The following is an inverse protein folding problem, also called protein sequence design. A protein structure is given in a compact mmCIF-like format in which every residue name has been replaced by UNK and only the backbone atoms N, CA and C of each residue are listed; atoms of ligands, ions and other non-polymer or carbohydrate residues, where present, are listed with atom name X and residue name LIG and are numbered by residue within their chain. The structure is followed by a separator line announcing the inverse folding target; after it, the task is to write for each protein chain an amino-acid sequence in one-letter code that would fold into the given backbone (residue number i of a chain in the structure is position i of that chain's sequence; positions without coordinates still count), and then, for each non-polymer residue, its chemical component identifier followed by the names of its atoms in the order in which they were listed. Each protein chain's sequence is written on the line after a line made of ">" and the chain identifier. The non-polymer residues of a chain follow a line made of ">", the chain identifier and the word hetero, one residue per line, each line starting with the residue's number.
data_IF_080337920118
#
_entry.id   IF_080337920118
#
_cell.length_a   1.000
_cell.length_b   1.000
_cell.length_c   1.000
_cell.angle_alpha   90.00
_cell.angle_beta   90.00
_cell.angle_gamma   90.00
#
_symmetry.space_group_name_H-M   'P 1'
#
loop_
_entity.id
_entity.type
_entity.pdbx_description
1 polymer ?
#
# COMPACT_ATOMS: atom_id res chain seq x y z
N UNK A 1 -7.35 32.98 30.35
CA UNK A 1 -7.42 32.74 28.60
C UNK A 1 -7.48 31.14 28.55
N UNK A 2 -8.39 30.31 27.64
CA UNK A 2 -7.98 29.35 27.50
C UNK A 2 -6.78 28.80 26.70
N UNK A 3 -5.97 27.86 27.61
CA UNK A 3 -4.49 27.74 26.78
C UNK A 3 -4.42 26.00 26.05
N UNK A 4 -3.69 26.17 24.70
CA UNK A 4 -4.26 24.70 24.01
C UNK A 4 -2.33 24.41 24.17
N UNK A 5 -1.86 23.36 24.44
CA UNK A 5 -0.53 23.07 24.08
C UNK A 5 -0.64 21.41 23.43
N UNK A 6 0.27 21.12 22.71
CA UNK A 6 0.84 19.99 22.38
C UNK A 6 1.75 19.42 23.04
N UNK A 7 1.53 18.04 23.94
CA UNK A 7 2.21 16.97 24.73
C UNK A 7 2.00 15.77 24.34
N UNK A 8 3.33 15.51 23.89
CA UNK A 8 3.34 13.54 23.56
C UNK A 8 2.05 13.15 22.37
N UNK A 9 2.12 14.22 21.80
CA UNK A 9 0.80 13.33 21.01
C UNK A 9 -0.43 13.60 21.41
N UNK A 10 -0.86 14.04 22.00
CA UNK A 10 -1.90 14.67 22.45
C UNK A 10 -1.87 16.07 22.43
N UNK A 11 -3.05 16.88 22.99
CA UNK A 11 -3.50 18.07 23.02
C UNK A 11 -3.91 18.21 24.36
N UNK A 12 -3.25 19.41 25.50
CA UNK A 12 -4.08 19.37 26.49
C UNK A 12 -4.28 21.03 26.76
N UNK A 13 -5.54 20.88 27.20
CA UNK A 13 -6.36 21.96 27.41
C UNK A 13 -6.31 22.85 28.71
N UNK A 14 -6.35 23.78 29.41
CA UNK A 14 -5.75 23.96 30.15
C UNK A 14 -7.04 25.71 30.47
N UNK A 15 -7.56 26.20 31.53
CA UNK A 15 -8.70 27.04 31.64
C UNK A 15 -9.18 27.10 30.48
N UNK A 16 -10.30 26.24 31.04
CA UNK A 16 -11.33 25.63 29.99
C UNK A 16 -12.62 26.41 30.84
N UNK A 17 -13.16 27.50 29.81
CA UNK A 17 -14.49 28.35 30.58
C UNK A 17 -15.48 27.30 30.59
N UNK A 18 -16.38 27.25 31.33
CA UNK A 18 -17.74 26.61 31.68
C UNK A 18 -18.78 26.51 30.92
N UNK A 19 -18.75 26.02 29.82
CA UNK A 19 -19.98 25.39 28.45
C UNK A 19 -19.29 25.75 27.46
N UNK A 20 -17.83 26.13 27.34
CA UNK A 20 -17.09 25.87 26.43
C UNK A 20 -17.53 24.78 25.22
N UNK A 21 -17.92 24.88 24.19
CA UNK A 21 -18.08 23.73 23.13
C UNK A 21 -16.65 22.73 23.15
N UNK A 22 -17.09 21.39 23.31
CA UNK A 22 -15.56 20.40 23.30
C UNK A 22 -16.30 19.36 22.57
N UNK A 23 -15.21 18.99 21.05
CA UNK A 23 -15.13 17.51 20.79
C UNK A 23 -15.58 16.29 21.81
N UNK A 24 -16.20 15.47 21.38
CA UNK A 24 -16.57 14.24 22.13
C UNK A 24 -14.89 13.41 22.52
N UNK A 25 -14.14 13.87 21.76
CA UNK A 25 -12.76 13.39 21.99
C UNK A 25 -12.27 14.09 23.29
N UNK A 26 -12.71 14.85 23.86
CA UNK A 26 -11.66 15.87 25.06
C UNK A 26 -12.14 15.05 26.14
N UNK A 27 -11.33 14.56 27.11
CA UNK A 27 -11.15 13.89 28.37
C UNK A 27 -10.63 14.85 29.50
N UNK A 28 -11.38 15.08 30.65
CA UNK A 28 -10.62 15.26 31.44
C UNK A 28 -9.54 14.05 32.34
N UNK A 29 -8.09 14.27 32.03
CA UNK A 29 -6.95 13.39 32.76
C UNK A 29 -6.67 13.67 33.73
N UNK A 30 -6.85 12.51 34.96
CA UNK A 30 -6.02 13.35 36.29
C UNK A 30 -5.26 13.34 36.82
N UNK A 31 -4.33 12.54 36.04
CA UNK A 31 -2.92 12.73 36.31
C UNK A 31 -2.10 13.81 36.17
N UNK A 32 -2.84 14.31 34.92
CA UNK A 32 -2.05 16.02 34.65
C UNK A 32 -2.70 17.42 35.07
N UNK A 33 -4.22 17.05 35.46
CA UNK A 33 -5.43 17.85 35.85
C UNK A 33 -5.59 19.05 34.89
N UNK A 34 -5.88 18.29 33.48
CA UNK A 34 -6.29 19.11 32.72
C UNK A 34 -7.64 17.84 31.69
N UNK A 35 -7.77 19.26 30.93
CA UNK A 35 -8.42 17.98 29.67
C UNK A 35 -7.06 17.80 28.53
N UNK A 36 -7.81 16.62 27.92
CA UNK A 36 -6.90 16.10 27.04
C UNK A 36 -7.43 15.11 26.04
N UNK A 37 -6.83 15.59 24.45
CA UNK A 37 -7.77 14.97 23.57
C UNK A 37 -6.30 14.37 22.43
N UNK A 38 -6.71 13.47 21.63
CA UNK A 38 -6.06 12.89 20.54
C UNK A 38 -5.17 14.14 19.85
N UNK A 39 -4.29 14.35 19.24
CA UNK A 39 -3.52 15.79 18.50
C UNK A 39 -4.60 15.88 16.96
N UNK A 40 -4.88 14.42 16.61
CA UNK A 40 -6.08 14.82 15.44
C UNK A 40 -7.62 15.40 15.93
N UNK A 41 -7.51 15.69 17.23
CA UNK A 41 -8.90 16.61 17.17
C UNK A 41 -8.48 17.98 17.21
N UNK A 42 -7.40 18.69 17.07
CA UNK A 42 -7.39 19.91 16.96
C UNK A 42 -7.75 20.52 16.33
N UNK A 43 -7.67 20.61 14.61
CA UNK A 43 -8.55 21.04 13.81
C UNK A 43 -10.32 21.63 13.85
N UNK A 44 -10.96 20.08 14.74
CA UNK A 44 -12.44 20.14 15.24
C UNK A 44 -12.57 21.13 16.62
N UNK A 45 -11.48 21.11 17.62
CA UNK A 45 -11.35 22.07 19.01
C UNK A 45 -11.39 23.37 18.08
N UNK A 46 -10.40 23.50 17.48
CA UNK A 46 -9.61 25.19 17.31
C UNK A 46 -10.96 26.21 16.17
N UNK A 47 -11.69 25.03 15.43
CA UNK A 47 -12.76 25.51 15.02
C UNK A 47 -13.75 25.54 15.19
N UNK A 48 -14.36 25.17 16.47
CA UNK A 48 -15.44 24.89 17.33
C UNK A 48 -15.14 25.97 18.52
N UNK A 49 -13.92 26.17 18.75
CA UNK A 49 -13.76 27.22 20.07
C UNK A 49 -14.07 28.77 19.19
N UNK A 50 -13.44 28.71 18.13
CA UNK A 50 -13.51 29.84 17.07
C UNK A 50 -14.74 30.16 17.01
N UNK A 51 -15.71 29.37 16.40
CA UNK A 51 -17.07 29.17 16.13
C UNK A 51 -17.70 30.30 17.47
N UNK A 52 -17.37 29.52 18.17
CA UNK A 52 -18.33 29.80 20.02
C UNK A 52 -17.44 31.58 20.12
N UNK A 53 -16.78 31.84 19.48
CA UNK A 53 -16.02 33.11 19.86
C UNK A 53 -14.94 33.20 21.55
N UNK A 54 -14.77 31.73 21.39
CA UNK A 54 -13.95 31.47 22.74
C UNK A 54 -12.95 32.08 22.32
N UNK A 55 -11.85 33.12 23.00
CA UNK A 55 -10.95 33.79 22.81
C UNK A 55 -10.06 32.59 23.74
N UNK A 56 -8.40 31.91 22.60
CA UNK A 56 -7.63 31.11 23.49
C UNK A 56 -6.29 31.24 22.91
N UNK A 57 -5.16 30.77 23.30
CA UNK A 57 -4.06 31.17 23.38
C UNK A 57 -3.78 29.04 22.46
N UNK A 58 -2.80 29.52 21.50
CA UNK A 58 -2.81 28.46 20.58
C UNK A 58 -1.15 28.10 20.30
N UNK A 59 -0.87 27.48 21.88
CA UNK A 59 0.57 27.27 21.37
C UNK A 59 0.79 25.81 21.19
N UNK A 60 -0.29 25.13 20.62
CA UNK A 60 -0.27 23.86 20.38
C UNK A 60 0.64 23.70 18.66
N UNK A 61 0.32 24.62 17.93
CA UNK A 61 0.24 25.14 16.43
C UNK A 61 1.57 25.25 16.28
N UNK A 62 2.68 24.11 15.66
CA UNK A 62 4.41 24.47 15.79
C UNK A 62 4.59 24.14 13.87
N UNK A 63 3.63 24.41 13.20
CA UNK A 63 3.42 24.04 11.94
C UNK A 63 3.56 25.41 11.01
N UNK A 64 4.43 25.73 10.02
CA UNK A 64 4.78 26.81 9.55
C UNK A 64 4.32 27.31 8.33
N UNK A 65 4.24 28.33 7.77
CA UNK A 65 3.74 28.46 6.14
C UNK A 65 5.18 28.22 5.02
N UNK A 66 5.26 27.54 4.05
CA UNK A 66 6.47 27.34 3.18
C UNK A 66 6.86 28.82 2.77
N UNK A 67 7.91 28.72 2.69
CA UNK A 67 9.05 30.01 2.68
C UNK A 67 9.44 30.07 0.63
N UNK A 68 9.06 29.47 0.36
CA UNK A 68 9.10 28.80 -1.35
C UNK A 68 8.36 27.98 -1.84
N UNK A 69 7.28 28.42 -2.95
CA UNK A 69 6.25 27.72 -3.57
C UNK A 69 6.86 26.57 -4.70
N UNK A 70 6.33 26.24 -5.28
CA UNK A 70 6.26 25.65 -6.63
C UNK A 70 7.40 25.44 -7.34
N UNK A 71 8.66 25.42 -7.65
CA UNK A 71 9.76 25.44 -8.73
C UNK A 71 9.59 24.77 -10.04
N UNK A 72 8.51 23.77 -10.05
CA UNK A 72 8.81 23.08 -11.37
C UNK A 72 7.04 22.82 -11.63
N UNK A 73 6.38 23.45 -12.12
CA UNK A 73 4.84 23.83 -12.43
C UNK A 73 4.47 22.93 -13.71
N UNK A 74 4.32 21.53 -13.29
CA UNK A 74 3.92 20.53 -14.14
C UNK A 74 2.20 20.80 -14.45
N UNK A 75 2.01 20.86 -15.83
CA UNK A 75 0.60 21.26 -15.97
C UNK A 75 0.04 19.38 -15.56
N UNK A 76 -1.44 19.44 -14.18
CA UNK A 76 -1.96 18.42 -14.11
C UNK A 76 -2.86 17.91 -15.08
N UNK A 77 -3.05 16.66 -15.19
CA UNK A 77 -4.01 16.18 -15.88
C UNK A 77 -5.71 16.26 -15.58
N UNK A 78 -6.15 16.04 -16.10
CA UNK A 78 -7.74 16.88 -16.08
C UNK A 78 -8.62 16.34 -14.60
N UNK A 79 -8.30 14.73 -14.67
CA UNK A 79 -8.40 13.72 -13.30
C UNK A 79 -7.72 14.21 -12.10
N UNK A 80 -6.14 14.34 -12.26
CA UNK A 80 -5.56 14.98 -11.01
C UNK A 80 -6.29 16.62 -10.95
N UNK A 81 -6.69 16.99 -12.04
CA UNK A 81 -7.08 18.81 -11.33
C UNK A 81 -8.48 18.71 -10.47
N UNK A 82 -8.93 17.42 -11.48
CA UNK A 82 -10.54 16.96 -10.19
C UNK A 82 -10.05 16.52 -9.28
N UNK A 83 -9.44 15.87 -8.67
CA UNK A 83 -8.95 15.07 -7.45
C UNK A 83 -8.52 15.94 -6.18
N UNK A 84 -7.71 17.14 -7.06
CA UNK A 84 -7.71 18.42 -5.83
C UNK A 84 -8.72 19.32 -5.93
N UNK A 85 -9.22 19.31 -7.06
CA UNK A 85 -10.18 20.06 -6.33
C UNK A 85 -11.67 19.79 -5.26
N UNK A 86 -11.65 18.26 -5.93
CA UNK A 86 -12.74 18.03 -4.87
C UNK A 86 -11.91 17.15 -3.37
N UNK A 87 -10.93 17.75 -3.24
CA UNK A 87 -10.14 17.43 -1.68
C UNK A 87 -10.13 19.22 -1.46
N UNK A 88 -10.29 19.96 -2.09
CA UNK A 88 -10.15 20.99 -1.61
C UNK A 88 -11.61 21.63 -0.97
N UNK A 89 -13.00 21.30 -1.61
CA UNK A 89 -14.07 20.73 -1.55
C UNK A 89 -14.61 20.17 -0.35
N UNK A 90 -13.84 19.16 0.06
CA UNK A 90 -13.72 18.39 1.60
C UNK A 90 -12.69 18.89 2.25
N UNK A 91 -12.22 20.51 2.15
CA UNK A 91 -11.41 21.40 3.41
C UNK A 91 -10.62 20.84 3.69
N UNK A 92 -9.32 19.97 2.54
CA UNK A 92 -8.52 19.46 2.42
C UNK A 92 -8.05 18.48 3.19
N UNK A 93 -9.61 16.96 3.98
CA UNK A 93 -9.20 15.95 4.43
C UNK A 93 -9.76 15.09 3.26
N UNK A 94 -9.12 14.35 2.87
CA UNK A 94 -10.25 13.01 2.15
C UNK A 94 -8.80 11.79 1.39
N UNK A 95 -9.36 10.42 1.02
CA UNK A 95 -8.54 10.19 0.30
C UNK A 95 -9.00 10.19 -1.04
N UNK A 96 -8.02 10.31 -1.97
CA UNK A 96 -7.96 9.97 -3.14
C UNK A 96 -7.47 8.62 -3.90
N UNK A 97 -8.25 7.59 -4.41
CA UNK A 97 -8.21 6.40 -5.10
C UNK A 97 -7.96 6.79 -6.58
N UNK A 98 -6.53 6.66 -6.62
CA UNK A 98 -6.01 6.67 -8.27
C UNK A 98 -5.55 5.36 -8.27
N UNK A 99 -5.40 4.74 -9.60
CA UNK A 99 -4.57 3.58 -10.23
C UNK A 99 -3.32 3.89 -10.12
N UNK A 100 -2.61 3.46 -10.15
CA UNK A 100 -1.39 2.56 -10.77
C UNK A 100 -0.51 3.26 -11.79
N UNK A 101 -0.48 4.66 -11.96
CA UNK A 101 -0.34 5.04 -13.07
C UNK A 101 -0.42 6.63 -13.10
N UNK A 102 -1.38 6.90 -12.66
CA UNK A 102 -2.22 7.87 -12.48
C UNK A 102 -1.26 9.22 -11.86
N UNK A 103 -0.15 9.52 -11.64
CA UNK A 103 0.17 10.26 -10.61
C UNK A 103 0.07 10.72 -9.55
N UNK A 104 -0.58 10.01 -8.55
CA UNK A 104 -0.70 9.62 -7.11
C UNK A 104 0.17 11.12 -6.77
N UNK A 105 1.98 10.97 -6.95
CA UNK A 105 2.81 11.60 -6.21
C UNK A 105 2.45 13.15 -6.47
N UNK A 106 2.10 13.44 -7.81
CA UNK A 106 1.79 14.78 -8.35
C UNK A 106 0.58 15.17 -8.11
N UNK A 107 -0.49 14.49 -7.31
CA UNK A 107 -1.45 15.17 -6.68
C UNK A 107 -1.18 15.74 -5.37
N UNK A 108 -0.42 14.85 -4.68
CA UNK A 108 0.21 15.10 -3.38
C UNK A 108 0.76 16.49 -3.55
N UNK A 109 1.49 16.91 -4.52
CA UNK A 109 2.58 18.34 -4.52
C UNK A 109 1.69 19.07 -4.97
N UNK A 110 0.68 18.88 -5.43
CA UNK A 110 -0.58 19.90 -5.91
C UNK A 110 -1.37 20.42 -4.57
N UNK A 111 -1.30 19.44 -3.92
CA UNK A 111 -2.09 19.79 -2.66
C UNK A 111 -1.02 20.63 -1.65
N UNK A 112 0.36 20.16 -1.75
CA UNK A 112 0.99 20.69 -0.73
C UNK A 112 1.38 22.41 -1.14
N UNK A 113 1.31 22.08 -2.44
CA UNK A 113 1.66 23.78 -2.81
C UNK A 113 0.43 24.80 -2.74
N UNK A 114 -0.98 23.85 -2.85
CA UNK A 114 -1.82 24.69 -2.74
C UNK A 114 -2.22 25.37 -1.34
N UNK A 115 -1.68 24.64 0.09
CA UNK A 115 -2.18 24.79 1.16
C UNK A 115 -0.89 25.43 1.69
N UNK A 116 0.72 25.67 1.36
CA UNK A 116 1.81 26.20 1.95
C UNK A 116 1.99 26.17 3.26
N UNK A 117 1.65 24.63 3.61
CA UNK A 117 2.07 24.60 5.12
C UNK A 117 2.87 23.31 4.78
N UNK A 118 3.92 23.32 6.75
CA UNK A 118 4.90 22.12 6.40
C UNK A 118 4.21 21.08 5.96
N UNK A 119 4.93 19.86 5.32
CA UNK A 119 4.02 19.20 4.93
C UNK A 119 5.12 17.81 5.56
N UNK A 120 3.92 17.09 6.06
CA UNK A 120 4.81 15.13 6.00
C UNK A 120 4.31 14.70 4.97
N UNK A 121 5.58 13.64 4.13
CA UNK A 121 5.13 12.73 3.52
C UNK A 121 5.29 11.28 4.07
N UNK A 122 4.32 10.34 4.50
CA UNK A 122 4.45 9.01 5.20
C UNK A 122 4.37 7.60 4.09
N UNK A 123 4.93 7.25 3.92
CA UNK A 123 5.34 6.01 2.98
C UNK A 123 5.89 4.44 3.79
N UNK A 124 5.42 3.48 2.88
CA UNK A 124 5.36 2.08 3.24
C UNK A 124 7.11 1.55 3.39
N UNK A 125 7.74 2.09 2.74
CA UNK A 125 8.92 1.81 2.34
C UNK A 125 10.03 3.01 2.24
N UNK A 126 11.42 2.59 2.66
CA UNK A 126 12.76 3.26 2.37
C UNK A 126 13.05 3.81 0.89
N UNK A 127 12.70 2.72 0.36
CA UNK A 127 12.84 3.00 -1.15
C UNK A 127 12.08 4.21 -1.81
N UNK A 128 10.42 4.12 -1.11
CA UNK A 128 9.48 4.91 -1.56
C UNK A 128 9.91 6.21 -0.72
N UNK A 129 10.14 7.08 0.26
CA UNK A 129 10.54 7.74 0.99
C UNK A 129 12.01 8.83 0.07
N UNK A 130 12.91 7.61 -0.35
CA UNK A 130 13.82 8.26 -1.60
C UNK A 130 13.38 8.74 -2.64
N UNK A 131 12.20 7.68 -3.16
CA UNK A 131 11.39 8.68 -4.21
C UNK A 131 10.47 10.07 -4.26
N UNK A 132 10.11 10.13 -3.01
CA UNK A 132 9.28 11.07 -2.37
C UNK A 132 10.20 12.36 -1.93
N UNK A 133 11.74 11.92 -1.60
CA UNK A 133 12.82 12.72 -1.23
C UNK A 133 12.75 13.59 -2.76
N UNK A 134 13.85 12.72 -3.29
CA UNK A 134 13.63 13.51 -4.91
C UNK A 134 12.65 14.42 -5.88
N UNK A 135 11.19 13.74 -5.64
CA UNK A 135 10.46 14.39 -5.91
C UNK A 135 9.81 16.00 -5.52
N UNK A 136 10.18 15.49 -3.72
CA UNK A 136 9.55 17.15 -3.17
C UNK A 136 10.91 17.77 -3.23
N UNK A 137 12.15 17.61 -3.33
CA UNK A 137 13.21 18.42 -3.59
C UNK A 137 13.79 18.81 -5.15
N UNK A 138 13.25 17.97 -5.91
CA UNK A 138 12.68 18.92 -7.72
C UNK A 138 11.85 19.64 -7.38
N UNK A 139 10.61 19.53 -6.71
CA UNK A 139 9.04 20.11 -7.23
C UNK A 139 9.45 21.58 -6.42
N UNK A 140 9.94 22.03 -4.98
CA UNK A 140 10.19 22.60 -3.83
C UNK A 140 11.45 22.98 -3.95
N UNK A 141 11.28 24.66 -3.50
CA UNK A 141 12.75 25.13 -3.05
C UNK A 141 12.94 25.29 -1.73
N UNK A 142 12.05 24.87 -0.98
CA UNK A 142 12.65 24.25 0.00
C UNK A 142 13.43 23.22 0.63
N UNK A 143 14.37 22.80 1.66
CA UNK A 143 14.85 21.62 1.48
C UNK A 143 14.20 21.07 2.19
N UNK A 144 13.89 19.81 1.96
CA UNK A 144 13.52 18.01 2.48
C UNK A 144 14.33 17.47 3.43
N UNK A 145 13.37 17.49 4.62
CA UNK A 145 13.80 16.34 5.47
C UNK A 145 13.72 14.94 5.55
N UNK A 146 14.42 14.35 6.00
CA UNK A 146 14.02 12.92 6.00
C UNK A 146 14.17 11.85 7.53
N UNK A 147 13.09 11.17 7.87
CA UNK A 147 13.29 10.85 8.76
C UNK A 147 13.13 8.97 8.86
N UNK A 148 14.23 8.38 9.49
CA UNK A 148 13.83 6.78 9.16
C UNK A 148 15.25 6.50 8.23
N UNK A 149 15.46 4.66 8.69
CA UNK A 149 16.76 4.54 7.83
C UNK A 149 18.27 5.46 8.17
N UNK A 150 17.77 5.54 9.50
CA UNK A 150 19.65 6.02 9.89
C UNK A 150 19.43 7.14 10.00
N UNK A 151 18.82 7.98 8.74
CA UNK A 151 18.52 10.16 8.56
C UNK A 151 17.56 9.90 10.26
N UNK A 152 17.95 11.35 10.62
CA UNK A 152 16.72 12.20 11.60
C UNK A 152 17.21 13.64 11.06
N UNK A 153 16.51 14.11 9.86
CA UNK A 153 16.52 15.13 10.09
C UNK A 153 15.10 15.87 9.56
N UNK A 154 14.42 16.92 10.41
CA UNK A 154 13.40 17.55 10.23
C UNK A 154 13.06 18.84 9.86
N UNK A 155 12.73 19.04 8.70
CA UNK A 155 12.53 19.88 8.24
C UNK A 155 10.91 20.33 7.70
N UNK A 156 10.74 21.85 7.32
CA UNK A 156 9.07 22.31 6.65
C UNK A 156 8.33 21.24 6.13
N UNK A 157 9.07 20.69 5.01
CA UNK A 157 9.09 19.33 4.49
C UNK A 157 9.85 18.23 4.89
N UNK A 158 9.21 16.98 5.13
CA UNK A 158 9.34 15.99 5.68
C UNK A 158 9.44 14.92 4.92
N UNK A 159 9.81 13.74 4.56
CA UNK A 159 9.39 12.41 4.07
C UNK A 159 9.79 11.35 5.74
N UNK A 160 9.31 10.54 5.51
CA UNK A 160 8.96 9.38 6.58
C UNK A 160 8.63 8.39 5.78
N UNK A 161 9.05 7.11 6.98
CA UNK A 161 8.25 5.49 6.87
C UNK A 161 7.19 5.38 8.27
N UNK A 162 6.45 4.90 7.54
CA UNK A 162 5.25 4.48 9.16
C UNK A 162 5.68 3.99 9.88
N UNK A 163 6.86 3.46 9.82
CA UNK A 163 7.66 2.72 11.24
C UNK A 163 8.03 3.78 11.67
N UNK A 164 8.89 4.84 11.13
CA UNK A 164 9.46 5.50 12.07
C UNK A 164 8.85 7.03 12.49
N UNK A 165 7.43 7.25 11.56
CA UNK A 165 6.51 8.23 11.77
C UNK A 165 5.66 7.30 13.33
N UNK A 166 5.61 6.32 13.53
CA UNK A 166 5.08 5.56 14.61
C UNK A 166 5.88 5.86 15.94
N UNK A 167 7.22 5.91 15.53
CA UNK A 167 8.09 5.70 16.50
C UNK A 167 8.18 7.36 17.25
N UNK A 168 8.01 8.59 16.47
CA UNK A 168 8.82 9.99 16.60
C UNK A 168 6.96 11.13 16.46
N UNK A 169 5.94 10.46 15.77
CA UNK A 169 4.83 11.59 15.77
C UNK A 169 5.17 12.11 16.95
N UNK A 170 4.91 11.02 18.54
CA UNK A 170 4.75 11.78 19.73
C UNK A 170 5.70 13.15 19.68
N UNK A 171 6.60 13.37 19.26
CA UNK A 171 7.25 15.03 19.30
C UNK A 171 6.98 15.38 18.04
N UNK A 172 7.01 14.72 16.81
CA UNK A 172 6.50 15.29 15.70
C UNK A 172 5.62 16.02 15.25
N UNK A 173 4.22 15.60 15.65
CA UNK A 173 3.30 15.78 15.61
C UNK A 173 2.52 17.05 15.45
N UNK A 174 3.12 18.32 15.73
CA UNK A 174 2.82 19.66 15.83
C UNK A 174 3.43 20.35 14.95
N UNK A 175 4.15 19.87 14.45
CA UNK A 175 5.52 20.46 13.26
C UNK A 175 4.74 20.47 12.21
N UNK A 176 3.71 19.88 11.72
CA UNK A 176 2.96 19.51 9.76
C UNK A 176 1.64 20.57 9.87
N UNK A 177 0.93 21.21 9.27
CA UNK A 177 -0.02 21.50 8.81
C UNK A 177 -0.44 20.53 7.66
N UNK A 178 -0.06 19.73 7.21
CA UNK A 178 -0.33 18.60 6.39
C UNK A 178 0.19 17.53 6.09
N UNK A 179 -0.55 16.38 6.23
CA UNK A 179 -0.06 15.43 6.57
C UNK A 179 -0.26 14.74 5.23
N UNK A 180 0.36 13.21 4.17
CA UNK A 180 0.44 13.24 2.66
C UNK A 180 0.84 11.28 3.51
N UNK A 181 -0.13 10.63 3.43
CA UNK A 181 -0.64 9.44 3.56
C UNK A 181 -0.12 8.61 2.15
N UNK A 182 1.03 7.80 1.96
CA UNK A 182 1.09 7.63 0.36
C UNK A 182 0.97 5.55 0.84
N UNK A 183 0.02 5.41 0.09
CA UNK A 183 -0.25 3.91 0.25
C UNK A 183 -1.25 3.79 1.52
N UNK A 184 -2.29 4.79 1.55
CA UNK A 184 -3.27 5.03 2.70
C UNK A 184 -3.91 3.89 3.70
N UNK A 185 -3.76 3.00 2.84
CA UNK A 185 -4.54 1.22 2.93
C UNK A 185 -3.65 0.69 4.28
N UNK A 186 -2.82 0.69 4.32
CA UNK A 186 -2.13 0.43 5.27
C UNK A 186 -2.10 1.01 7.08
N UNK A 187 -2.25 2.02 6.80
CA UNK A 187 -2.96 3.59 7.98
C UNK A 187 -3.79 2.68 8.89
N UNK A 188 -4.93 1.48 8.70
CA UNK A 188 -5.78 1.23 9.72
C UNK A 188 -5.00 0.08 10.23
N UNK A 189 -4.01 -0.62 10.36
CA UNK A 189 -3.40 -0.98 11.06
C UNK A 189 -3.47 -0.39 12.87
N UNK A 190 -3.57 -1.37 13.87
CA UNK A 190 -3.00 -1.06 15.35
C UNK A 190 -2.09 0.35 15.68
N UNK A 191 -0.73 -0.26 14.76
CA UNK A 191 0.51 0.56 15.12
C UNK A 191 0.34 2.10 14.72
N UNK A 192 -0.33 1.70 13.13
CA UNK A 192 -0.06 3.07 12.20
C UNK A 192 -1.20 4.12 12.34
N UNK A 193 -2.02 3.67 12.88
CA UNK A 193 -3.05 4.91 12.98
C UNK A 193 -3.20 5.62 14.00
N UNK A 194 -1.56 5.09 14.89
CA UNK A 194 -1.79 6.32 16.20
C UNK A 194 -0.63 7.26 15.63
N UNK A 195 0.34 7.11 14.28
CA UNK A 195 1.14 8.20 13.64
C UNK A 195 -0.04 9.21 12.98
N UNK A 196 -1.77 8.88 12.86
CA UNK A 196 -2.52 10.14 12.34
C UNK A 196 -2.95 10.73 13.64
N UNK A 197 -3.46 9.73 14.91
CA UNK A 197 -3.99 10.26 16.24
C UNK A 197 -3.18 11.55 16.58
N UNK A 198 -1.43 11.26 16.25
CA UNK A 198 -0.58 11.96 17.66
C UNK A 198 -0.34 13.08 16.45
N UNK A 199 -0.64 13.48 15.43
CA UNK A 199 -0.84 14.41 13.99
C UNK A 199 -1.92 15.56 14.32
N UNK A 200 -1.40 16.98 14.60
CA UNK A 200 -2.42 17.90 15.13
C UNK A 200 -2.81 18.60 13.53
N UNK A 201 -2.21 18.30 12.20
CA UNK A 201 -2.52 18.69 11.12
C UNK A 201 -3.80 18.78 10.55
N UNK A 202 -4.48 19.79 9.98
CA UNK A 202 -5.93 19.96 10.17
C UNK A 202 -6.16 19.46 8.37
N UNK A 203 -4.96 19.73 7.49
CA UNK A 203 -5.50 18.79 5.95
C UNK A 203 -4.81 17.68 6.33
N UNK A 204 -5.18 16.92 5.44
CA UNK A 204 -4.78 15.24 5.47
C UNK A 204 -5.22 14.77 4.15
N UNK A 205 -4.03 14.20 3.31
CA UNK A 205 -4.37 13.68 2.32
C UNK A 205 -4.34 12.00 1.96
N UNK A 206 -4.96 10.96 1.90
CA UNK A 206 -4.53 9.77 1.53
C UNK A 206 -4.45 9.70 0.30
N UNK A 207 -3.64 8.63 0.03
CA UNK A 207 -3.74 8.19 -1.74
C UNK A 207 -3.10 6.52 -1.55
N UNK A 208 -4.07 6.17 -2.32
CA UNK A 208 -4.06 4.41 -2.49
C UNK A 208 -4.78 4.20 -4.03
N UNK A 209 -4.52 3.06 -4.40
CA UNK A 209 -4.82 2.38 -5.60
C UNK A 209 -5.96 1.91 -5.23
N UNK A 210 -5.57 1.28 -3.89
CA UNK A 210 -6.94 0.57 -3.39
C UNK A 210 -7.71 0.36 -2.06
N UNK A 211 -8.66 1.06 -1.48
CA UNK A 211 -9.32 1.42 -0.43
C UNK A 211 -9.76 0.49 0.45
N UNK A 212 -10.49 -0.32 -0.45
CA UNK A 212 -10.92 -1.57 0.34
C UNK A 212 -9.96 -2.73 0.96
N UNK A 213 -10.34 -2.90 2.02
CA UNK A 213 -9.42 -3.85 2.89
C UNK A 213 -10.59 -5.53 3.26
N UNK A 214 -9.95 -6.50 3.24
CA UNK A 214 -10.29 -7.42 3.35
C UNK A 214 -11.05 -7.91 4.77
N UNK A 215 -10.35 -6.70 5.64
CA UNK A 215 -10.74 -6.99 7.30
C UNK A 215 -12.03 -5.97 7.19
N UNK A 216 -12.03 -5.18 6.73
CA UNK A 216 -13.70 -4.01 6.91
C UNK A 216 -13.07 -3.05 7.63
N UNK A 217 -11.83 -2.80 7.70
CA UNK A 217 -11.33 -1.47 8.58
C UNK A 217 -11.36 -0.42 7.80
N UNK A 218 -11.79 -0.14 6.72
CA UNK A 218 -11.70 1.12 6.16
C UNK A 218 -12.58 2.41 6.66
N UNK A 219 -13.30 1.87 7.51
CA UNK A 219 -14.36 2.94 7.96
C UNK A 219 -12.82 3.39 9.22
N UNK A 220 -11.65 3.23 9.44
CA UNK A 220 -10.99 3.85 9.97
C UNK A 220 -10.21 5.09 9.34
N UNK A 221 -10.27 4.22 7.93
CA UNK A 221 -9.61 5.97 7.03
C UNK A 221 -10.44 7.01 6.74
N UNK A 222 -11.88 6.88 7.01
CA UNK A 222 -12.55 8.22 6.82
C UNK A 222 -12.27 8.69 7.97
N UNK A 223 -12.37 8.21 9.36
CA UNK A 223 -11.92 9.29 10.41
C UNK A 223 -10.30 9.77 10.73
N UNK A 224 -9.50 9.02 10.26
CA UNK A 224 -8.30 9.30 10.92
C UNK A 224 -8.07 10.40 9.61
N UNK A 225 -8.07 10.25 8.17
CA UNK A 225 -8.19 11.48 6.79
C UNK A 225 -9.42 12.09 6.94
N UNK A 226 -10.53 11.09 6.13
CA UNK A 226 -11.22 12.21 5.71
C UNK A 226 -11.73 10.91 4.82
N UNK A 227 -13.48 11.04 4.06
CA UNK A 227 -13.50 10.63 2.96
C UNK A 227 -13.54 10.25 1.75
N UNK A 228 -13.42 9.34 1.26
CA UNK A 228 -13.02 8.89 -0.30
C UNK A 228 -13.30 10.14 -1.07
N UNK A 229 -12.57 10.90 -1.56
CA UNK A 229 -13.24 12.44 -2.50
C UNK A 229 -13.13 12.30 -4.00
N UNK A 230 -12.38 11.45 -4.09
CA UNK A 230 -12.00 11.88 -5.71
C UNK A 230 -11.77 9.73 -5.87
N UNK A 231 -12.23 8.64 -6.76
CA UNK A 231 -11.81 8.05 -7.35
C UNK A 231 -12.21 7.63 -9.02
N UNK A 232 -10.65 7.42 -9.04
CA UNK A 232 -11.07 6.83 -11.03
C UNK A 232 -10.84 5.44 -11.15
N UNK A 233 -11.52 4.91 -11.73
CA UNK A 233 -10.87 3.45 -12.20
C UNK A 233 -10.15 2.95 -12.88
N UNK A 234 -10.08 2.44 -13.16
CA UNK A 234 -8.71 2.24 -14.29
C UNK A 234 -9.36 2.13 -16.04
N UNK A 235 -10.48 1.44 -15.95
CA UNK A 235 -11.04 1.56 -17.28
C UNK A 235 -11.62 2.68 -18.07
N UNK A 236 -11.51 4.05 -16.86
CA UNK A 236 -11.95 5.44 -17.68
C UNK A 236 -10.41 5.92 -17.93
N UNK A 237 -9.06 5.16 -17.55
CA UNK A 237 -8.22 5.92 -17.57
C UNK A 237 -7.18 5.04 -19.17
N UNK A 238 -8.13 3.96 -19.13
CA UNK A 238 -7.70 2.87 -20.00
C UNK A 238 -7.11 3.18 -21.57
N UNK A 239 -6.39 3.55 -22.42
CA UNK A 239 -6.29 4.16 -23.92
C UNK A 239 -6.03 5.83 -23.91
N UNK A 240 -5.70 6.39 -22.66
CA UNK A 240 -5.03 7.75 -22.86
C UNK A 240 -3.47 7.56 -21.79
N UNK A 241 -3.71 7.39 -20.79
CA UNK A 241 -2.16 7.11 -19.91
C UNK A 241 -1.75 6.46 -18.73
N UNK A 242 -2.61 4.97 -19.21
CA UNK A 242 -1.87 3.56 -18.75
C UNK A 242 -1.76 2.92 -20.47
N UNK A 243 -0.61 1.97 -20.18
CA UNK A 243 0.08 1.13 -21.31
C UNK A 243 -1.33 0.13 -21.43
N UNK A 244 -1.94 0.52 -22.36
CA UNK A 244 -2.90 -1.13 -23.48
C UNK A 244 -1.65 -2.33 -22.89
N UNK A 245 -1.95 -3.65 -22.70
CA UNK A 245 -1.61 -4.63 -22.34
C UNK A 245 -2.93 -6.08 -22.54
N UNK A 246 -2.69 -6.70 -23.08
CA UNK A 246 -3.35 -8.09 -22.98
C UNK A 246 -3.27 -8.91 -22.24
N UNK A 247 -4.04 -9.41 -21.28
CA UNK A 247 -4.41 -10.61 -20.43
C UNK A 247 -4.61 -12.07 -21.20
N UNK A 248 -3.92 -12.71 -20.98
CA UNK A 248 -4.12 -14.06 -21.41
C UNK A 248 -4.03 -15.35 -20.25
N UNK A 249 -5.46 -15.89 -20.34
CA UNK A 249 -5.08 -16.75 -19.09
C UNK A 249 -4.98 -18.23 -20.05
N UNK A 250 -4.08 -19.00 -18.58
CA UNK A 250 -3.55 -20.43 -19.59
C UNK A 250 -4.02 -21.37 -18.50
N UNK A 251 -5.46 -22.04 -18.51
CA UNK A 251 -5.69 -23.17 -17.41
C UNK A 251 -4.59 -24.38 -17.64
N UNK A 252 -3.97 -24.37 -16.12
CA UNK A 252 -2.69 -25.74 -16.30
C UNK A 252 -3.83 -26.77 -15.37
N UNK A 253 -3.73 -28.20 -16.02
CA UNK A 253 -4.13 -29.29 -15.50
C UNK A 253 -3.07 -29.72 -14.80
N UNK A 254 -3.30 -30.55 -13.34
CA UNK A 254 -2.56 -30.86 -12.83
C UNK A 254 -2.19 -32.28 -13.02
N UNK A 255 -1.35 -32.92 -13.26
CA UNK A 255 -0.67 -34.04 -13.13
C UNK A 255 -1.05 -35.30 -12.34
N UNK A 256 -1.83 -36.91 -13.09
CA UNK A 256 -2.83 -37.50 -12.20
C UNK A 256 -1.97 -37.86 -10.94
N UNK A 257 -0.59 -37.86 -10.85
CA UNK A 257 -0.20 -38.05 -9.54
C UNK A 257 -0.12 -36.73 -8.99
N UNK A 258 0.05 -35.44 -9.24
CA UNK A 258 -0.06 -34.29 -8.52
C UNK A 258 -1.35 -34.17 -8.06
N UNK A 259 -2.22 -34.58 -9.03
CA UNK A 259 -4.19 -34.54 -8.57
C UNK A 259 -4.42 -35.94 -7.37
N UNK A 260 -4.10 -36.49 -7.60
CA UNK A 260 -4.15 -37.65 -6.50
C UNK A 260 -3.74 -37.16 -4.70
N UNK A 261 -2.64 -36.96 -5.15
CA UNK A 261 -1.59 -36.14 -4.10
C UNK A 261 -2.52 -34.65 -2.84
N UNK A 262 -2.53 -34.00 -4.11
CA UNK A 262 -3.48 -32.35 -4.08
C UNK A 262 -4.54 -32.81 -3.51
N UNK A 263 -5.46 -34.13 -3.76
CA UNK A 263 -6.82 -34.09 -3.35
C UNK A 263 -6.94 -35.22 -1.72
N UNK A 264 -5.71 -35.69 -1.78
CA UNK A 264 -5.16 -36.82 -0.90
C UNK A 264 -5.08 -35.52 0.60
N UNK A 265 -4.10 -34.85 0.50
CA UNK A 265 -3.74 -33.58 1.21
C UNK A 265 -5.04 -32.83 1.78
N UNK A 266 -5.58 -32.30 0.80
CA UNK A 266 -7.29 -31.48 0.87
C UNK A 266 -7.61 -32.09 1.77
N UNK A 267 -8.24 -33.50 1.37
CA UNK A 267 -8.92 -34.15 2.38
C UNK A 267 -8.71 -34.22 3.70
N UNK A 268 -7.21 -34.23 4.07
CA UNK A 268 -6.78 -34.17 5.27
C UNK A 268 -7.23 -32.55 6.35
N UNK A 269 -7.05 -31.63 5.28
CA UNK A 269 -7.26 -30.32 5.87
C UNK A 269 -8.38 -30.04 5.92
N UNK A 270 -9.54 -30.37 4.84
CA UNK A 270 -11.02 -30.16 5.10
C UNK A 270 -11.76 -30.63 6.14
N UNK A 271 -11.02 -32.29 6.13
CA UNK A 271 -11.49 -33.12 7.28
C UNK A 271 -11.68 -32.75 8.91
N UNK A 272 -10.12 -31.62 8.63
CA UNK A 272 -9.66 -31.12 10.34
C UNK A 272 -10.59 -29.93 9.99
N UNK A 273 -11.13 -29.36 9.00
CA UNK A 273 -11.64 -28.22 9.77
C UNK A 273 -13.32 -27.99 9.99
N UNK A 274 -13.62 -29.07 9.29
CA UNK A 274 -14.56 -29.88 9.43
C UNK A 274 -15.65 -30.35 11.01
N UNK A 275 -13.96 -30.94 11.35
CA UNK A 275 -13.88 -31.78 12.38
C UNK A 275 -14.21 -30.21 14.11
N UNK A 276 -13.69 -29.79 13.80
CA UNK A 276 -13.35 -28.40 14.39
C UNK A 276 -14.02 -27.39 14.44
N UNK A 277 -14.92 -27.18 13.49
CA UNK A 277 -16.41 -26.12 13.19
C UNK A 277 -15.90 -24.91 12.09
N UNK A 278 -14.28 -24.65 11.48
CA UNK A 278 -13.71 -23.70 11.54
C UNK A 278 -14.20 -23.31 10.39
N UNK A 279 -14.65 -22.23 9.65
CA UNK A 279 -14.82 -21.41 8.37
C UNK A 279 -14.31 -20.60 7.91
N UNK A 280 -13.43 -21.32 7.19
CA UNK A 280 -11.94 -19.69 6.74
C UNK A 280 -12.59 -18.74 5.65
N UNK A 281 -14.07 -18.59 5.60
CA UNK A 281 -14.66 -17.29 5.08
C UNK A 281 -14.91 -16.37 6.25
N UNK A 282 -14.97 -16.59 7.57
CA UNK A 282 -15.26 -15.79 8.93
C UNK A 282 -13.76 -14.89 8.96
N UNK A 283 -13.23 -13.68 8.93
CA UNK A 283 -11.97 -12.86 9.62
C UNK A 283 -11.33 -13.44 10.72
N UNK A 284 -12.18 -14.12 11.66
CA UNK A 284 -11.35 -15.34 12.76
C UNK A 284 -10.67 -16.66 11.94
N UNK A 285 -11.37 -17.70 10.66
CA UNK A 285 -10.96 -18.61 10.73
C UNK A 285 -9.61 -19.03 10.10
N UNK A 286 -8.91 -17.93 9.67
CA UNK A 286 -7.63 -18.24 9.97
C UNK A 286 -6.75 -18.66 10.96
N UNK A 287 -7.57 -17.12 11.94
CA UNK A 287 -6.44 -17.52 13.49
C UNK A 287 -6.74 -18.87 13.93
N UNK A 288 -8.16 -19.03 13.97
CA UNK A 288 -8.34 -19.97 14.73
C UNK A 288 -7.58 -21.35 14.20
N UNK A 289 -7.93 -21.37 12.45
CA UNK A 289 -6.92 -22.88 12.20
C UNK A 289 -5.85 -22.82 12.54
N UNK A 290 -4.82 -22.01 12.98
CA UNK A 290 -3.70 -21.74 13.19
C UNK A 290 -3.88 -22.25 14.36
N UNK A 291 -4.28 -21.38 15.89
CA UNK A 291 -4.29 -21.98 17.08
C UNK A 291 -4.83 -23.56 17.04
N UNK A 292 -5.90 -23.75 16.73
CA UNK A 292 -6.16 -25.73 16.91
C UNK A 292 -5.06 -26.44 16.49
N UNK A 293 -4.34 -25.93 15.00
CA UNK A 293 -3.62 -26.69 13.95
C UNK A 293 -2.33 -26.98 15.12
N UNK A 294 -2.01 -26.11 16.36
CA UNK A 294 -0.58 -26.33 16.83
C UNK A 294 -1.18 -27.38 18.36
N UNK A 295 -2.05 -27.22 19.03
CA UNK A 295 -2.24 -28.11 20.06
C UNK A 295 -2.17 -29.44 20.01
N UNK A 296 -2.60 -30.07 18.67
CA UNK A 296 -2.96 -31.50 18.58
C UNK A 296 -1.85 -32.15 17.24
N UNK A 297 -1.63 -33.09 17.57
CA UNK A 297 -1.08 -34.13 16.13
C UNK A 297 -1.83 -34.14 14.87
N UNK A 298 -2.86 -34.38 14.62
CA UNK A 298 -3.96 -34.33 14.05
C UNK A 298 -3.86 -32.98 13.40
N UNK A 299 -4.04 -31.83 14.25
CA UNK A 299 -4.04 -30.29 13.71
C UNK A 299 -2.81 -29.89 13.28
N UNK A 300 -1.03 -30.52 13.75
CA UNK A 300 0.06 -30.49 12.97
C UNK A 300 -0.15 -31.64 11.37
N UNK A 301 -0.90 -32.41 11.41
CA UNK A 301 -0.66 -32.95 10.00
C UNK A 301 -1.49 -32.58 8.58
N UNK A 302 -3.15 -31.71 9.45
CA UNK A 302 -3.61 -30.74 8.72
C UNK A 302 -2.65 -29.10 8.47
N UNK A 303 -1.88 -28.74 9.07
CA UNK A 303 -0.99 -27.63 8.90
C UNK A 303 0.11 -27.89 7.76
N UNK A 304 0.15 -29.42 7.57
CA UNK A 304 1.08 -29.42 6.59
C UNK A 304 0.46 -30.23 5.55
N UNK A 305 -0.54 -30.54 5.64
CA UNK A 305 -1.46 -30.64 4.29
C UNK A 305 -1.60 -29.73 4.05
N UNK A 306 -2.10 -28.49 4.65
CA UNK A 306 -2.59 -27.48 4.20
C UNK A 306 -1.19 -26.65 2.97
N UNK A 307 0.06 -26.85 3.28
CA UNK A 307 0.85 -26.28 2.78
C UNK A 307 1.31 -27.01 1.76
N UNK A 308 0.83 -28.38 1.61
CA UNK A 308 1.22 -29.13 0.84
C UNK A 308 0.33 -29.19 -0.30
N UNK A 309 -1.19 -28.99 -0.40
CA UNK A 309 -1.57 -28.75 -1.05
C UNK A 309 -1.84 -27.29 -1.89
N UNK A 310 -0.98 -26.16 -0.99
CA UNK A 310 -0.94 -25.22 -2.01
C UNK A 310 0.44 -24.88 -2.58
N UNK A 311 1.57 -25.93 -2.02
CA UNK A 311 2.95 -25.89 -2.79
C UNK A 311 2.35 -26.70 -4.34
N UNK A 312 1.82 -27.75 -4.29
CA UNK A 312 1.24 -28.31 -5.48
C UNK A 312 0.50 -27.04 -6.67
N UNK A 313 -0.39 -26.78 -6.14
CA UNK A 313 -1.46 -25.85 -6.64
C UNK A 313 -0.58 -24.80 -7.57
N UNK A 314 0.82 -24.25 -6.56
CA UNK A 314 1.26 -22.70 -6.85
C UNK A 314 2.53 -23.31 -7.99
N UNK A 315 3.05 -24.53 -8.13
CA UNK A 315 4.07 -24.69 -8.41
C UNK A 315 4.11 -25.93 -8.99
N UNK A 316 2.76 -26.28 -9.89
CA UNK A 316 2.55 -27.93 -10.28
C UNK A 316 3.90 -27.94 -11.42
N UNK A 317 4.69 -29.01 -11.72
CA UNK A 317 5.55 -29.32 -12.97
C UNK A 317 4.86 -28.84 -14.10
N UNK A 318 3.09 -29.09 -14.75
CA UNK A 318 3.06 -28.14 -15.98
C UNK A 318 2.98 -26.49 -15.77
N UNK A 319 3.28 -26.43 -14.63
CA UNK A 319 2.78 -24.64 -14.53
C UNK A 319 4.21 -24.01 -14.62
N UNK A 320 5.56 -24.90 -14.35
CA UNK A 320 6.93 -24.63 -14.27
C UNK A 320 7.16 -25.03 -15.96
N UNK A 321 6.95 -25.71 -16.47
CA UNK A 321 7.25 -26.40 -17.96
C UNK A 321 6.42 -25.02 -18.94
N UNK A 322 5.20 -24.80 -18.25
CA UNK A 322 4.71 -23.57 -19.13
C UNK A 322 5.63 -22.25 -19.10
N UNK A 323 6.02 -21.88 -17.93
CA UNK A 323 6.83 -20.57 -17.92
C UNK A 323 8.21 -20.73 -18.58
N UNK A 324 9.03 -21.50 -18.50
CA UNK A 324 10.15 -22.35 -19.71
C UNK A 324 9.62 -22.07 -21.06
N UNK A 325 8.06 -22.83 -21.27
CA UNK A 325 7.82 -23.06 -22.76
C UNK A 325 7.88 -20.92 -23.18
N UNK A 326 6.88 -20.25 -22.46
CA UNK A 326 7.10 -18.48 -22.53
C UNK A 326 8.11 -17.71 -22.68
N UNK A 327 9.56 -18.31 -21.78
CA UNK A 327 10.34 -17.80 -21.77
C UNK A 327 11.03 -18.18 -23.07
N UNK A 328 10.79 -19.13 -23.42
CA UNK A 328 11.73 -19.39 -24.79
C UNK A 328 10.81 -18.63 -26.02
N UNK A 329 9.62 -18.46 -26.22
CA UNK A 329 8.50 -17.94 -26.85
C UNK A 329 8.94 -16.13 -26.63
N UNK A 330 9.62 -15.96 -25.67
CA UNK A 330 9.56 -14.63 -25.16
C UNK A 330 11.06 -14.38 -25.05
N UNK A 331 12.04 -14.74 -25.88
CA UNK A 331 13.43 -14.79 -25.47
C UNK A 331 14.21 -13.73 -26.04
N UNK A 332 13.33 -13.03 -26.84
CA UNK A 332 13.80 -11.67 -27.41
C UNK A 332 13.14 -10.44 -26.67
N UNK A 333 12.22 -10.48 -25.56
CA UNK A 333 11.82 -9.26 -24.62
C UNK A 333 12.06 -9.63 -23.64
N UNK A 334 11.49 -8.75 -22.76
CA UNK A 334 12.04 -8.70 -21.45
C UNK A 334 10.56 -8.89 -20.29
N UNK A 335 11.03 -9.94 -19.61
CA UNK A 335 9.95 -10.79 -18.80
C UNK A 335 10.13 -10.93 -17.48
N UNK A 336 8.94 -10.46 -16.75
CA UNK A 336 9.39 -10.33 -15.35
C UNK A 336 8.13 -11.70 -15.06
N UNK A 337 8.19 -12.57 -14.30
CA UNK A 337 7.89 -13.48 -13.38
C UNK A 337 7.30 -13.20 -11.95
N UNK A 338 5.85 -13.34 -11.68
CA UNK A 338 5.66 -13.13 -10.08
C UNK A 338 5.11 -14.14 -9.68
N UNK A 339 5.17 -13.96 -8.23
CA UNK A 339 4.84 -15.20 -7.30
C UNK A 339 4.43 -14.67 -6.26
N UNK A 340 3.29 -15.75 -5.47
CA UNK A 340 3.19 -15.17 -3.99
C UNK A 340 3.85 -15.55 -3.36
N UNK A 341 4.88 -16.82 -3.24
CA UNK A 341 5.72 -17.20 -2.24
C UNK A 341 7.75 -17.40 -2.65
N UNK A 342 8.01 -17.14 -1.55
CA UNK A 342 9.56 -17.56 -2.31
C UNK A 342 9.66 -19.01 -2.88
N UNK A 343 9.20 -19.44 -2.31
CA UNK A 343 9.97 -21.07 -2.64
C UNK A 343 9.36 -21.32 -4.17
N UNK A 344 8.01 -20.89 -4.70
CA UNK A 344 7.77 -20.92 -6.01
C UNK A 344 8.84 -20.02 -6.93
N UNK A 345 9.17 -19.08 -6.80
CA UNK A 345 10.25 -17.89 -7.04
C UNK A 345 11.39 -18.27 -7.32
N UNK A 346 12.36 -18.71 -6.25
CA UNK A 346 13.29 -19.88 -6.16
C UNK A 346 13.13 -21.61 -6.81
N UNK A 347 12.33 -22.32 -7.04
CA UNK A 347 12.18 -23.20 -8.06
C UNK A 347 11.80 -22.64 -9.08
N UNK A 348 11.04 -21.38 -9.72
CA UNK A 348 10.91 -20.75 -11.13
C UNK A 348 12.50 -20.43 -11.59
N UNK A 349 13.68 -19.87 -10.86
CA UNK A 349 15.52 -19.55 -10.85
C UNK A 349 15.48 -20.72 -11.38
N UNK A 350 15.70 -21.74 -10.38
CA UNK A 350 16.70 -23.09 -10.38
C UNK A 350 16.40 -23.56 -11.58
N UNK A 351 15.12 -23.82 -12.40
CA UNK A 351 14.60 -24.53 -13.17
C UNK A 351 14.78 -24.01 -14.44
N UNK A 352 14.41 -22.29 -14.72
CA UNK A 352 14.97 -21.20 -15.93
C UNK A 352 16.10 -20.63 -15.63
N UNK A 353 16.61 -20.38 -14.70
CA UNK A 353 18.33 -20.37 -14.72
C UNK A 353 18.11 -18.71 -14.43
N UNK A 354 16.90 -17.85 -14.08
CA UNK A 354 16.41 -16.67 -13.97
C UNK A 354 16.71 -16.23 -13.14
N UNK A 355 17.51 -15.11 -12.32
CA UNK A 355 17.67 -13.91 -11.28
C UNK A 355 16.18 -14.24 -10.56
N UNK A 356 16.28 -13.88 -8.85
CA UNK A 356 15.38 -13.84 -8.54
C UNK A 356 15.43 -12.67 -7.13
N UNK A 357 14.42 -11.79 -6.78
CA UNK A 357 14.46 -10.71 -6.15
C UNK A 357 13.94 -11.31 -5.09
N UNK A 358 13.64 -11.61 -4.01
CA UNK A 358 13.14 -11.90 -3.10
C UNK A 358 13.27 -10.84 -1.78
N UNK A 359 12.97 -10.93 -0.40
CA UNK A 359 13.24 -10.15 0.38
C UNK A 359 14.41 -10.39 1.20
N UNK A 360 15.33 -11.28 1.43
CA UNK A 360 16.21 -11.90 1.29
C UNK A 360 17.25 -11.23 0.55
N UNK A 361 16.73 -10.78 -0.61
CA UNK A 361 18.25 -10.56 -1.49
C UNK A 361 18.49 -8.67 -0.67
N UNK A 362 19.77 -9.02 -1.02
CA UNK A 362 20.57 -7.85 -0.49
C UNK A 362 20.40 -6.45 -1.24
N UNK A 363 20.23 -5.32 -0.80
CA UNK A 363 19.92 -3.94 -1.68
C UNK A 363 21.10 -4.16 -2.75
N UNK A 364 22.43 -4.36 -2.67
CA UNK A 364 23.57 -4.17 -3.39
C UNK A 364 22.88 -5.43 -4.90
N UNK A 365 22.95 -6.67 -4.08
CA UNK A 365 22.38 -7.59 -5.53
C UNK A 365 20.85 -7.07 -5.78
N UNK A 366 20.22 -6.61 -5.63
CA UNK A 366 18.70 -6.55 -6.33
C UNK A 366 19.12 -5.19 -7.12
N UNK A 367 20.06 -4.12 -6.87
CA UNK A 367 20.21 -3.11 -7.85
C UNK A 367 20.92 -3.85 -9.05
N UNK A 368 22.10 -4.56 -8.91
CA UNK A 368 23.16 -5.27 -9.52
C UNK A 368 22.05 -6.21 -10.92
N UNK A 369 20.90 -6.91 -10.39
CA UNK A 369 19.87 -7.39 -10.49
C UNK A 369 19.22 -6.74 -11.59
N UNK A 370 18.56 -5.76 -11.12
CA UNK A 370 17.98 -4.59 -11.57
C UNK A 370 18.54 -3.86 -12.71
N UNK A 371 19.68 -3.82 -12.57
CA UNK A 371 20.49 -2.62 -13.82
C UNK A 371 20.92 -3.99 -14.95
N UNK A 372 20.87 -5.19 -14.82
CA UNK A 372 21.45 -6.05 -15.25
C UNK A 372 19.80 -6.82 -16.69
N UNK A 373 18.86 -6.15 -16.12
CA UNK A 373 17.61 -6.69 -16.78
C UNK A 373 17.54 -5.52 -17.40
N UNK A 374 17.71 -4.09 -17.12
CA UNK A 374 17.45 -3.02 -17.84
C UNK A 374 17.71 -2.59 -18.49
N UNK A 375 19.62 -3.30 -18.78
CA UNK A 375 20.46 -3.08 -19.91
C UNK A 375 20.37 -4.47 -21.08
N UNK A 376 19.61 -5.41 -20.49
CA UNK A 376 19.29 -6.65 -21.44
C UNK A 376 19.98 -7.52 -21.61
N UNK A 377 21.46 -7.33 -20.32
CA UNK A 377 21.66 -8.78 -19.95
C UNK A 377 21.05 -9.89 -19.03
N UNK A 378 20.14 -9.60 -18.33
CA UNK A 378 19.07 -10.70 -18.45
C UNK A 378 17.56 -10.37 -19.36
N UNK A 379 17.78 -11.14 -19.38
CA UNK A 379 16.08 -11.33 -20.42
C UNK A 379 14.74 -11.61 -19.27
N UNK A 380 14.91 -12.37 -18.28
CA UNK A 380 13.81 -12.59 -17.32
C UNK A 380 14.49 -12.24 -16.03
N UNK A 381 13.42 -11.81 -15.03
CA UNK A 381 13.40 -12.03 -13.37
C UNK A 381 12.16 -12.32 -13.11
N UNK A 382 12.97 -13.34 -11.86
CA UNK A 382 11.38 -13.65 -10.91
C UNK A 382 11.39 -12.84 -9.56
N UNK A 383 10.78 -12.60 -9.26
CA UNK A 383 10.48 -11.82 -8.11
C UNK A 383 9.20 -12.65 -7.22
N UNK A 384 9.09 -12.33 -5.72
CA UNK A 384 8.29 -13.02 -4.90
C UNK A 384 7.52 -11.44 -4.84
N UNK A 385 6.57 -11.02 -3.81
CA UNK A 385 6.08 -10.39 -3.01
C UNK A 385 6.97 -8.91 -2.77
N UNK A 386 8.40 -8.72 -3.93
CA UNK A 386 9.49 -7.53 -2.84
C UNK A 386 9.37 -6.45 -4.06
N UNK A 387 8.81 -6.65 -5.29
CA UNK A 387 8.96 -5.49 -6.24
C UNK A 387 7.25 -5.14 -5.56
N UNK A 388 6.42 -4.88 -4.77
CA UNK A 388 5.49 -4.30 -4.84
C UNK A 388 5.65 -2.80 -4.01
N UNK A 389 6.69 -2.31 -3.85
CA UNK A 389 6.59 -0.82 -3.30
C UNK A 389 7.66 -0.80 -3.19
N UNK A 390 7.62 0.57 -3.82
CA UNK A 390 9.16 1.41 -3.79
C UNK A 390 10.15 1.53 -4.46
N UNK A 391 10.04 0.48 -5.52
CA UNK A 391 11.14 0.10 -6.82
C UNK A 391 10.88 0.88 -8.05
N UNK A 392 11.83 1.25 -8.52
CA UNK A 392 11.51 1.51 -10.18
C UNK A 392 11.76 0.07 -10.84
N UNK A 393 10.84 -0.58 -11.23
CA UNK A 393 11.24 -1.96 -12.19
C UNK A 393 11.58 -1.57 -13.42
N UNK A 394 12.81 -1.95 -14.29
CA UNK A 394 12.85 -1.60 -15.75
C UNK A 394 11.42 -2.19 -16.27
N UNK A 395 11.25 -1.18 -17.49
CA UNK A 395 10.63 -1.84 -18.55
C UNK A 395 10.37 -2.85 -19.05
N UNK A 396 9.72 -4.06 -19.03
CA UNK A 396 9.38 -4.88 -19.40
C UNK A 396 8.33 -4.98 -20.57
N UNK A 397 7.98 -5.84 -21.47
CA UNK A 397 6.84 -6.06 -22.04
C UNK A 397 5.96 -7.27 -22.27
N UNK A 398 6.55 -8.62 -20.57
CA UNK A 398 5.65 -9.21 -20.93
C UNK A 398 5.92 -9.86 -19.24
N UNK A 399 4.74 -9.66 -18.75
CA UNK A 399 4.80 -10.12 -17.35
C UNK A 399 3.83 -11.93 -17.03
N UNK A 400 4.43 -12.41 -16.59
CA UNK A 400 3.74 -13.88 -16.00
C UNK A 400 3.68 -13.81 -14.92
N UNK A 401 2.43 -14.31 -14.10
CA UNK A 401 1.64 -14.74 -12.98
C UNK A 401 1.44 -16.08 -12.94
N UNK A 402 2.55 -16.79 -12.10
CA UNK A 402 2.35 -18.02 -11.87
C UNK A 402 1.53 -18.25 -10.44
N UNK A 403 1.26 -17.92 -9.43
CA UNK A 403 0.04 -17.92 -8.48
C UNK A 403 -0.25 -16.75 -7.96
N UNK A 404 -1.49 -16.49 -7.01
CA UNK A 404 -2.02 -15.57 -6.98
C UNK A 404 -2.76 -15.29 -6.30
N UNK A 405 -2.89 -14.36 -5.12
CA UNK A 405 -3.78 -13.80 -4.61
C UNK A 405 -4.89 -13.09 -4.94
N UNK A 406 -5.93 -12.31 -4.47
CA UNK A 406 -7.02 -10.81 -4.21
C UNK A 406 -5.90 -9.74 -4.54
N UNK A 407 -4.88 -10.00 -3.70
CA UNK A 407 -4.00 -8.43 -3.95
C UNK A 407 -2.60 -8.78 -5.01
N UNK A 408 -2.73 -9.71 -5.78
CA UNK A 408 -1.61 -9.41 -6.77
C UNK A 408 -2.56 -8.85 -8.32
N UNK A 409 -3.44 -8.50 -8.10
CA UNK A 409 -4.09 -7.85 -9.12
C UNK A 409 -3.82 -6.24 -9.08
N UNK A 410 -3.32 -5.94 -7.96
CA UNK A 410 -3.22 -4.52 -7.45
C UNK A 410 -1.46 -4.55 -7.65
N UNK A 411 -0.56 -5.58 -7.75
CA UNK A 411 0.66 -5.44 -8.42
C UNK A 411 0.27 -5.29 -9.64
N UNK A 412 -0.51 -6.47 -10.47
CA UNK A 412 -0.96 -6.18 -11.65
C UNK A 412 -1.03 -4.97 -12.55
N UNK A 413 -2.02 -4.20 -11.74
CA UNK A 413 -1.99 -2.70 -11.80
C UNK A 413 -1.10 -1.66 -11.81
N UNK A 414 0.13 -2.17 -10.79
CA UNK A 414 1.47 -1.54 -10.86
C UNK A 414 2.09 -2.03 -12.13
N UNK A 415 1.94 -3.09 -12.49
CA UNK A 415 2.70 -3.51 -13.37
C UNK A 415 2.21 -2.73 -15.53
N UNK A 416 1.11 -2.55 -15.42
CA UNK A 416 0.65 -1.75 -16.46
C UNK A 416 1.70 -0.29 -16.58
N UNK A 417 2.63 -0.15 -15.79
CA UNK A 417 3.68 1.41 -16.02
C UNK A 417 4.77 0.69 -16.09
N UNK A 418 5.00 -0.83 -15.34
CA UNK A 418 6.50 -1.74 -16.20
C UNK A 418 6.31 -2.06 -17.78
N UNK A 419 4.81 -2.57 -17.90
CA UNK A 419 4.53 -3.17 -19.67
C UNK A 419 4.58 -1.93 -20.23
N UNK A 420 5.65 -2.13 -21.34
CA UNK A 420 5.90 -0.85 -22.22
C UNK A 420 5.31 -1.85 -23.50
N UNK A 421 4.70 -1.26 -24.24
CA UNK A 421 4.56 -1.80 -25.92
C UNK A 421 6.15 -1.50 -26.82
N UNK A 422 6.19 -2.59 -27.46
CA UNK A 422 7.50 -2.63 -28.19
C UNK A 422 7.23 -2.38 -29.66
N UNK A 423 7.80 -1.76 -30.70
CA UNK A 423 7.36 -1.17 -31.88
C UNK A 423 6.71 -2.74 -32.68
N UNK A 424 5.00 -2.30 -32.37
CA UNK A 424 4.02 -3.40 -33.56
C UNK A 424 3.46 -4.51 -32.46
N UNK A 425 4.14 -4.59 -31.35
CA UNK A 425 3.56 -5.40 -29.84
C UNK A 425 3.40 -4.87 -28.81
N UNK A 426 2.32 -5.09 -28.54
CA UNK A 426 1.41 -4.77 -27.31
C UNK A 426 2.15 -5.62 -26.07
N UNK A 427 1.88 -5.01 -24.61
CA UNK A 427 2.44 -5.88 -23.59
C UNK A 427 1.68 -6.75 -23.19
N UNK A 428 2.47 -7.78 -22.68
CA UNK A 428 1.59 -9.37 -22.54
C UNK A 428 1.52 -9.42 -21.00
N UNK A 429 0.18 -9.93 -20.21
CA UNK A 429 0.15 -10.97 -19.11
C UNK A 429 -0.32 -12.40 -19.23
N UNK A 430 0.36 -12.89 -18.46
CA UNK A 430 0.30 -14.58 -18.73
C UNK A 430 -0.57 -14.77 -17.07
N UNK A 431 -1.50 -15.32 -16.86
CA UNK A 431 -2.08 -15.64 -15.76
C UNK A 431 -2.28 -17.10 -15.54
N UNK A 432 -1.03 -17.92 -14.76
CA UNK A 432 -1.30 -19.25 -14.84
C UNK A 432 -1.89 -19.79 -13.88
N UNK A 433 -3.36 -20.66 -13.98
CA UNK A 433 -4.16 -21.37 -12.82
C UNK A 433 -4.22 -22.30 -13.26
N UNK A 434 -4.10 -23.35 -11.98
CA UNK A 434 -4.47 -24.84 -12.11
C UNK A 434 -5.97 -24.85 -11.42
N UNK A 435 -5.69 -26.18 -12.80
CA UNK A 435 -7.27 -26.66 -13.01
C UNK A 435 -7.80 -27.24 -11.46
N UNK A 436 -9.38 -27.05 -11.13
CA UNK A 436 -9.66 -27.91 -10.14
C UNK A 436 -9.20 -27.52 -8.97
N UNK A 437 -8.62 -26.72 -8.71
CA UNK A 437 -7.89 -26.36 -7.10
C UNK A 437 -8.38 -24.81 -6.74
N UNK A 438 -8.15 -24.61 -5.78
CA UNK A 438 -8.24 -23.09 -4.73
C UNK A 438 -7.56 -22.16 -5.52
N UNK A 439 -7.36 -22.05 -6.74
CA UNK A 439 -6.87 -21.33 -7.24
C UNK A 439 -7.75 -20.93 -8.65
N UNK A 440 -8.61 -21.75 -8.81
CA UNK A 440 -9.55 -21.38 -9.97
C UNK A 440 -10.74 -20.25 -9.02
N UNK A 441 -11.34 -20.62 -7.93
CA UNK A 441 -12.14 -19.56 -7.44
C UNK A 441 -11.46 -18.49 -6.85
N UNK A 442 -10.32 -18.35 -6.91
CA UNK A 442 -9.36 -17.25 -6.60
C UNK A 442 -9.57 -16.24 -8.22
N UNK A 443 -9.23 -17.15 -9.26
CA UNK A 443 -9.52 -16.35 -10.19
C UNK A 443 -10.43 -15.61 -10.47
N UNK A 444 -11.88 -16.45 -10.60
CA UNK A 444 -13.01 -15.94 -10.68
C UNK A 444 -13.10 -14.85 -9.98
N UNK A 445 -12.96 -14.47 -8.49
CA UNK A 445 -13.68 -13.70 -7.91
C UNK A 445 -12.44 -12.81 -8.27
N UNK A 446 -11.63 -12.84 -8.93
CA UNK A 446 -10.81 -11.40 -9.76
C UNK A 446 -11.26 -10.68 -10.61
N UNK A 447 -12.34 -11.50 -11.47
CA UNK A 447 -12.90 -11.33 -12.53
C UNK A 447 -14.39 -10.43 -12.19
N UNK A 448 -15.54 -10.92 -11.19
CA UNK A 448 -16.57 -10.30 -10.56
C UNK A 448 -16.14 -8.74 -10.67
N UNK A 449 -14.97 -8.44 -10.42
CA UNK A 449 -14.77 -7.27 -9.55
C UNK A 449 -14.19 -6.08 -10.58
N UNK A 450 -14.47 -4.76 -11.19
CA UNK A 450 -15.09 -4.16 -12.12
C UNK A 450 -13.99 -3.98 -13.10
N UNK A 451 -13.08 -4.05 -13.11
CA UNK A 451 -11.36 -3.84 -13.54
C UNK A 451 -10.70 -4.46 -15.00
N UNK A 452 -12.11 -5.50 -15.04
CA UNK A 452 -11.80 -6.37 -16.41
C UNK A 452 -13.04 -6.85 -17.05
N UNK A 453 -13.65 -5.50 -16.78
CA UNK A 453 -14.99 -5.51 -17.94
C UNK A 453 -14.75 -4.00 -18.55
#
# INVERSE_FOLDING_TARGET
>A
MLALEFRAGTLEIRDLPEGAPLPASVRWDARTACHRAPASAYAELVLGLTRAGVPFDDRARGYVELAEGLRVRREPRPFQSEAVAAWRKAQGRGVVVLPTGAGKSHVAVLCIADKQRSALVVAPTLDLVRQWYDLLRTSFGTEVGIVGGGEHSVLPLTVTTYDSAYLHMEHLGARFGLVVFDECHHLPGATYQLAAEQCIAPFRLGLTATPERADGREAALSELIGPVVHRVEIGAIAGSFLAEYDTVRLSVELSAAERAEYEEERAVYLGFLRANGIRMGTPSGWSEFVMRSAQRTDGRRAMRAYRRQREIAFASAGKLDLVEHLLHEHRRDRVLIFTQDNATAYAVSRRCLVPVITHQTKIRERSEILERFSSGVYGAVATSKVLNEGVDVPDANVAIVISGSGSVREHVQRLGRILRQREGKQALLYELVSGGTSETSTSERRRDHEAYR
#
